data_IF_458710706768
#
_entry.id   IF_458710706768
#
_cell.length_a   1.000
_cell.length_b   1.000
_cell.length_c   1.000
_cell.angle_alpha   90.00
_cell.angle_beta   90.00
_cell.angle_gamma   90.00
#
_symmetry.space_group_name_H-M   'P 1'
#
loop_
_entity.id
_entity.type
_entity.pdbx_description
1 polymer ?
#
# COMPACT_ATOMS: atom_id res chain seq x y z
N UNK A 1 -9.58 -12.03 40.05
CA UNK A 1 -9.77 -11.31 38.75
C UNK A 1 -8.51 -10.30 38.32
N UNK A 2 -8.59 -9.28 38.76
CA UNK A 2 -7.66 -8.48 38.26
C UNK A 2 -5.87 -9.27 37.81
N UNK A 3 -5.74 -10.01 39.06
CA UNK A 3 -4.08 -10.84 38.47
C UNK A 3 -4.14 -11.29 37.49
N UNK A 4 -5.64 -12.42 37.26
CA UNK A 4 -5.68 -13.20 35.97
C UNK A 4 -5.71 -12.31 34.76
N UNK A 5 -6.52 -11.49 34.27
CA UNK A 5 -6.37 -10.08 33.57
C UNK A 5 -5.00 -9.57 33.34
N UNK A 6 -4.64 -9.49 34.49
CA UNK A 6 -2.90 -8.36 34.19
C UNK A 6 -1.89 -9.72 33.89
N UNK A 7 -2.05 -11.09 33.91
CA UNK A 7 -1.01 -11.98 33.82
C UNK A 7 -1.75 -12.53 32.63
N UNK A 8 -2.50 -12.47 31.59
CA UNK A 8 -3.05 -12.37 30.29
C UNK A 8 -2.75 -11.68 29.38
N UNK A 9 -2.92 -10.13 29.85
CA UNK A 9 -2.20 -8.95 29.53
C UNK A 9 -0.79 -8.58 28.90
N UNK A 10 0.07 -9.30 30.42
CA UNK A 10 1.40 -9.48 30.13
C UNK A 10 1.97 -10.23 29.50
N UNK A 11 1.45 -11.98 29.07
CA UNK A 11 1.68 -13.01 28.57
C UNK A 11 0.95 -12.75 26.64
N UNK A 12 0.54 -11.91 26.36
CA UNK A 12 -0.44 -12.06 25.23
C UNK A 12 0.17 -10.64 24.37
N UNK A 13 0.24 -9.77 25.37
CA UNK A 13 0.54 -8.24 24.60
C UNK A 13 2.15 -7.84 25.39
N UNK A 14 1.95 -7.84 26.45
CA UNK A 14 3.69 -7.51 27.09
C UNK A 14 5.02 -8.10 26.30
N UNK A 15 4.74 -9.26 26.49
CA UNK A 15 5.51 -10.53 26.02
C UNK A 15 5.99 -10.15 24.33
N UNK A 16 5.00 -9.94 23.65
CA UNK A 16 5.47 -9.35 22.19
C UNK A 16 6.71 -8.27 22.21
N UNK A 17 6.34 -6.86 23.21
CA UNK A 17 7.48 -6.06 23.46
C UNK A 17 8.73 -6.50 23.81
N UNK A 18 8.24 -7.15 24.69
CA UNK A 18 10.01 -8.03 25.22
C UNK A 18 10.87 -8.69 24.08
N UNK A 19 9.98 -9.64 23.15
CA UNK A 19 10.29 -10.04 22.12
C UNK A 19 10.76 -9.76 20.96
N UNK A 20 10.69 -7.98 20.73
CA UNK A 20 10.51 -7.08 19.72
C UNK A 20 12.11 -7.02 19.04
N UNK A 21 12.62 -8.04 18.10
CA UNK A 21 13.84 -7.63 17.32
C UNK A 21 14.00 -6.58 16.44
N UNK A 22 14.93 -5.59 16.41
CA UNK A 22 15.28 -4.91 15.30
C UNK A 22 14.94 -5.13 13.77
N UNK A 23 15.40 -6.32 13.97
CA UNK A 23 15.11 -6.84 12.43
C UNK A 23 13.59 -7.12 12.22
N UNK A 24 13.03 -6.98 13.19
CA UNK A 24 11.22 -6.73 12.56
C UNK A 24 10.67 -5.46 12.34
N UNK A 25 11.63 -4.24 12.35
CA UNK A 25 11.06 -3.29 12.27
C UNK A 25 10.61 -2.91 10.87
N UNK A 26 11.77 -3.26 9.49
CA UNK A 26 11.36 -2.57 8.51
C UNK A 26 10.00 -3.29 8.01
N UNK A 27 9.40 -5.07 8.32
CA UNK A 27 8.50 -5.66 7.80
C UNK A 27 6.92 -4.58 8.49
N UNK A 28 7.02 -4.07 9.92
CA UNK A 28 6.22 -3.44 10.42
C UNK A 28 5.94 -1.95 9.80
N UNK A 29 7.03 -1.63 9.68
CA UNK A 29 7.08 -0.31 9.00
C UNK A 29 6.07 -0.22 7.24
N UNK A 30 6.77 -1.30 7.09
CA UNK A 30 5.61 -1.65 5.67
C UNK A 30 4.36 -1.78 5.75
N UNK A 31 3.97 -2.56 6.95
CA UNK A 31 2.47 -2.67 6.81
C UNK A 31 1.62 -1.81 8.15
N UNK A 32 2.51 -0.84 8.86
CA UNK A 32 1.89 0.70 8.77
C UNK A 32 1.60 1.60 8.15
N UNK A 33 2.56 1.40 7.18
CA UNK A 33 2.38 2.16 5.95
C UNK A 33 1.55 2.30 5.27
N UNK A 34 1.51 0.88 5.04
CA UNK A 34 -0.15 0.22 4.27
C UNK A 34 -1.55 0.41 4.86
N UNK A 35 -0.99 -0.03 6.24
CA UNK A 35 -2.38 0.78 7.47
C UNK A 35 -3.33 2.36 7.28
N UNK A 36 -1.63 2.81 7.23
CA UNK A 36 -2.66 4.48 7.24
C UNK A 36 -2.93 4.88 5.39
N UNK A 37 -2.46 4.46 4.67
CA UNK A 37 -2.59 4.69 3.58
C UNK A 37 -4.05 3.89 3.33
N UNK A 38 -4.50 2.68 3.64
CA UNK A 38 -5.69 2.58 3.61
C UNK A 38 -6.69 2.98 4.10
N UNK A 39 -6.67 3.86 5.88
CA UNK A 39 -7.69 4.65 5.80
C UNK A 39 -7.78 5.76 4.90
N UNK A 40 -7.04 6.34 4.04
CA UNK A 40 -6.88 7.68 2.95
C UNK A 40 -8.03 7.11 2.02
N UNK A 41 -7.86 5.58 1.95
CA UNK A 41 -8.80 4.71 0.75
C UNK A 41 -10.01 5.65 0.49
N UNK A 42 -10.96 5.40 1.70
CA UNK A 42 -12.63 5.35 1.75
C UNK A 42 -12.44 7.15 1.54
N UNK A 43 -11.99 8.12 1.87
CA UNK A 43 -11.82 9.55 1.39
C UNK A 43 -11.48 9.79 0.27
N UNK A 44 -10.68 9.04 -0.22
CA UNK A 44 -10.20 9.64 -1.48
C UNK A 44 -11.35 8.79 -2.64
N UNK A 45 -12.64 8.05 -2.31
CA UNK A 45 -12.86 7.25 -3.18
C UNK A 45 -13.97 8.57 -3.87
N UNK A 46 -14.91 8.95 -2.16
CA UNK A 46 -15.74 9.86 -2.18
C UNK A 46 -15.34 11.12 -2.59
N UNK A 47 -14.46 11.64 -2.25
CA UNK A 47 -13.41 12.72 -3.08
C UNK A 47 -13.67 12.83 -4.55
N UNK A 48 -13.08 11.80 -5.09
CA UNK A 48 -12.59 11.46 -6.62
C UNK A 48 -13.99 11.67 -7.14
N UNK A 49 -14.81 10.97 -6.56
CA UNK A 49 -16.33 10.57 -7.20
C UNK A 49 -17.22 12.59 -7.49
N UNK A 50 -16.88 12.75 -5.82
CA UNK A 50 -17.58 14.15 -6.30
C UNK A 50 -16.75 15.60 -6.53
N UNK A 51 -15.23 14.90 -7.35
CA UNK A 51 -14.70 15.95 -7.52
C UNK A 51 -14.37 16.02 -8.62
N UNK A 52 -13.61 14.68 -9.47
CA UNK A 52 -14.18 14.31 -11.12
C UNK A 52 -15.11 13.90 -11.54
N UNK A 53 -16.28 13.93 -10.76
CA UNK A 53 -17.49 13.72 -11.23
C UNK A 53 -17.20 12.26 -11.96
N UNK A 54 -17.10 11.39 -11.74
CA UNK A 54 -16.56 9.74 -11.84
C UNK A 54 -17.69 9.05 -11.67
N UNK A 55 -18.13 7.72 -12.79
CA UNK A 55 -19.13 7.53 -12.86
C UNK A 55 -18.65 5.96 -11.67
N UNK A 56 -19.73 5.63 -10.95
CA UNK A 56 -19.92 4.43 -9.95
C UNK A 56 -19.41 3.30 -10.90
N UNK A 57 -19.77 3.06 -11.91
CA UNK A 57 -19.57 1.97 -13.17
C UNK A 57 -17.84 2.06 -13.31
N UNK A 58 -17.54 3.14 -13.39
CA UNK A 58 -15.97 3.24 -13.80
C UNK A 58 -14.82 3.17 -12.62
N UNK A 59 -15.61 3.60 -11.61
CA UNK A 59 -15.07 3.09 -10.50
C UNK A 59 -14.62 2.33 -9.94
N UNK A 60 -15.59 0.87 -10.06
CA UNK A 60 -15.88 -0.66 -9.96
C UNK A 60 -15.24 -1.12 -10.76
N UNK A 61 -15.03 -0.96 -12.26
CA UNK A 61 -13.74 -1.42 -13.26
C UNK A 61 -12.47 -1.11 -12.74
N UNK A 62 -12.26 0.24 -12.04
CA UNK A 62 -11.03 0.73 -11.87
C UNK A 62 -11.00 0.03 -11.06
N UNK A 63 -11.30 -0.56 -9.58
CA UNK A 63 -11.36 -1.32 -8.26
C UNK A 63 -10.76 -2.51 -8.89
N UNK A 64 -11.42 -3.29 -9.90
CA UNK A 64 -11.27 -4.64 -10.36
C UNK A 64 -9.90 -4.44 -11.14
N UNK A 65 -9.45 -3.40 -11.88
CA UNK A 65 -7.86 -3.35 -12.73
C UNK A 65 -7.29 -3.76 -11.21
N UNK A 66 -7.14 -2.51 -10.27
CA UNK A 66 -5.91 -2.31 -9.27
C UNK A 66 -6.72 -3.66 -8.17
N UNK A 67 -7.33 -4.40 -7.92
CA UNK A 67 -7.25 -5.45 -7.48
C UNK A 67 -6.74 -6.82 -8.26
N UNK A 68 -5.93 -6.64 -9.52
CA UNK A 68 -5.01 -7.62 -10.34
C UNK A 68 -3.95 -8.04 -9.77
N UNK A 69 -2.84 -6.97 -9.39
CA UNK A 69 -1.94 -7.24 -8.60
C UNK A 69 -2.02 -8.03 -7.30
N UNK A 70 -2.69 -7.93 -6.47
CA UNK A 70 -3.48 -8.46 -5.46
C UNK A 70 -3.39 -10.37 -5.79
N UNK A 71 -4.45 -9.90 -6.63
CA UNK A 71 -4.45 -11.34 -7.28
C UNK A 71 -3.65 -11.98 -7.26
N UNK A 72 -2.33 -11.77 -7.95
CA UNK A 72 -0.85 -11.97 -8.42
C UNK A 72 0.03 -11.97 -7.31
N UNK A 73 -0.24 -11.92 -6.28
CA UNK A 73 0.59 -11.70 -5.07
C UNK A 73 1.73 -13.34 -4.94
N UNK A 74 1.12 -14.32 -5.23
CA UNK A 74 1.45 -15.60 -5.34
C UNK A 74 2.81 -15.86 -6.38
N UNK A 75 2.16 -15.46 -7.66
CA UNK A 75 4.03 -15.34 -8.71
C UNK A 75 4.55 -14.34 -8.32
N UNK A 76 4.35 -12.92 -8.00
CA UNK A 76 5.16 -12.13 -7.22
C UNK A 76 6.07 -12.51 -6.13
N UNK A 77 5.39 -13.15 -5.04
CA UNK A 77 6.21 -13.57 -4.09
C UNK A 77 7.32 -14.55 -4.78
N UNK A 78 6.91 -15.40 -5.15
CA UNK A 78 7.79 -16.63 -6.35
C UNK A 78 8.90 -15.26 -6.89
N UNK A 79 8.72 -14.46 -7.56
CA UNK A 79 9.39 -13.22 -8.36
C UNK A 79 10.33 -13.06 -7.13
N UNK A 80 9.99 -12.80 -6.26
CA UNK A 80 10.51 -11.69 -4.99
C UNK A 80 11.92 -12.73 -4.34
N UNK A 81 11.48 -14.14 -4.37
CA UNK A 81 11.90 -14.90 -3.42
C UNK A 81 13.26 -15.65 -4.34
N UNK A 82 13.22 -15.55 -6.17
CA UNK A 82 14.03 -15.98 -7.35
C UNK A 82 15.15 -14.37 -7.10
N UNK A 83 14.53 -13.15 -6.44
CA UNK A 83 15.36 -11.86 -6.60
C UNK A 83 15.77 -11.79 -5.35
N UNK A 84 15.52 -12.77 -3.90
CA UNK A 84 16.28 -11.94 -2.74
C UNK A 84 16.94 -11.24 -2.51
N UNK A 85 18.37 -11.83 -3.63
CA UNK A 85 19.77 -10.88 -3.19
C UNK A 85 19.13 -9.13 -3.78
N UNK A 86 18.24 -9.04 -4.12
CA UNK A 86 17.75 -7.46 -4.34
C UNK A 86 16.66 -7.07 -3.79
N UNK A 87 16.63 -8.04 -2.46
CA UNK A 87 15.19 -7.02 -1.70
C UNK A 87 15.51 -5.84 -1.38
N UNK A 88 15.82 -4.97 -0.85
CA UNK A 88 16.15 -3.64 -0.73
C UNK A 88 15.89 -2.82 -1.70
N UNK A 89 16.40 -3.53 -3.09
CA UNK A 89 16.19 -2.27 -4.25
C UNK A 89 14.49 -2.96 -4.85
N UNK A 90 13.88 -3.85 -4.78
CA UNK A 90 12.47 -4.47 -4.62
C UNK A 90 11.51 -3.31 -3.69
N UNK A 91 11.90 -3.24 -2.25
CA UNK A 91 11.43 -2.36 -1.28
C UNK A 91 11.39 -0.70 -1.85
N UNK A 92 12.35 -0.81 -2.00
CA UNK A 92 12.68 0.95 -2.83
C UNK A 92 12.15 1.13 -4.06
N UNK A 93 11.92 0.08 -5.44
CA UNK A 93 11.25 0.53 -6.02
C UNK A 93 9.56 0.10 -5.87
N UNK A 94 9.02 -0.63 -5.03
CA UNK A 94 7.49 -0.64 -4.09
C UNK A 94 7.77 0.78 -4.00
N UNK A 95 8.57 1.27 -3.02
CA UNK A 95 8.76 2.96 -2.68
C UNK A 95 8.30 4.20 -3.25
N UNK A 96 8.47 3.60 -4.42
CA UNK A 96 8.93 4.81 -6.15
C UNK A 96 7.56 4.68 -6.40
N UNK A 97 6.91 3.57 -6.68
CA UNK A 97 5.65 3.37 -7.39
C UNK A 97 4.70 3.64 -6.54
N UNK A 98 4.83 4.22 -5.10
CA UNK A 98 3.95 4.45 -4.20
C UNK A 98 4.24 6.18 -4.42
N UNK A 99 5.52 6.67 -3.92
CA UNK A 99 6.03 8.01 -3.98
C UNK A 99 4.86 8.54 -5.97
N UNK A 100 5.20 7.84 -6.76
CA UNK A 100 4.54 8.29 -7.94
C UNK A 100 3.44 8.81 -7.90
N UNK A 101 2.95 7.63 -7.87
CA UNK A 101 1.30 7.61 -7.08
C UNK A 101 0.82 8.75 -6.26
N UNK A 102 1.37 8.84 -5.15
CA UNK A 102 0.75 9.99 -4.21
C UNK A 102 1.11 11.21 -4.55
N UNK A 103 2.27 11.59 -5.75
CA UNK A 103 2.39 12.69 -6.16
C UNK A 103 1.70 13.09 -7.37
N UNK A 104 1.30 12.36 -8.39
CA UNK A 104 0.15 12.00 -9.46
C UNK A 104 -1.21 12.68 -8.59
N UNK A 105 -1.39 12.52 -7.60
CA UNK A 105 -2.61 12.63 -6.90
C UNK A 105 -2.44 14.33 -5.86
N UNK A 106 -1.11 13.99 -5.49
CA UNK A 106 -1.29 15.90 -4.96
C UNK A 106 -0.80 16.68 -6.13
N UNK A 107 -0.35 16.38 -6.89
CA UNK A 107 -0.15 17.51 -8.26
C UNK A 107 -1.95 17.53 -8.90
N UNK A 108 -2.25 16.54 -8.48
CA UNK A 108 -3.82 16.48 -9.32
C UNK A 108 -4.84 17.82 -8.99
N UNK A 109 -4.53 17.65 -7.72
CA UNK A 109 -5.34 18.65 -6.36
C UNK A 109 -4.86 19.85 -6.52
N UNK A 110 -3.28 19.70 -6.66
CA UNK A 110 -2.74 21.03 -6.31
C UNK A 110 -2.57 22.02 -7.77
N UNK A 111 -2.19 21.72 -8.75
CA UNK A 111 -1.60 21.98 -9.96
C UNK A 111 -2.94 21.53 -10.44
N UNK A 112 -4.45 21.60 -10.59
CA UNK A 112 -5.06 20.72 -11.71
C UNK A 112 -5.05 21.29 -13.09
N UNK A 113 -5.38 22.62 -13.48
CA UNK A 113 -4.95 23.47 -14.84
C UNK A 113 -3.55 23.07 -15.84
N UNK A 114 -2.69 23.16 -14.92
CA UNK A 114 -1.82 22.25 -16.11
C UNK A 114 -1.12 20.60 -15.98
N UNK A 115 -2.09 19.88 -15.21
CA UNK A 115 -2.19 18.69 -15.20
C UNK A 115 -3.24 18.50 -16.07
N UNK A 116 -4.17 19.02 -16.35
CA UNK A 116 -5.44 19.06 -17.10
C UNK A 116 -4.63 19.05 -18.85
N UNK A 117 -4.09 20.20 -18.83
CA UNK A 117 -3.32 20.54 -20.25
C UNK A 117 -2.65 19.45 -20.64
N UNK A 118 -1.89 18.62 -20.33
CA UNK A 118 -1.00 17.77 -20.60
C UNK A 118 -2.20 16.49 -20.93
N UNK A 119 -2.60 16.08 -19.78
CA UNK A 119 -3.58 14.50 -20.11
C UNK A 119 -5.16 15.36 -19.13
N UNK A 120 -5.89 13.94 -19.51
CA UNK A 120 -7.42 14.45 -18.67
C UNK A 120 -7.37 13.84 -17.57
N UNK A 121 -7.86 14.34 -16.26
CA UNK A 121 -7.98 14.03 -14.76
C UNK A 121 -7.96 12.76 -15.22
N UNK A 122 -9.12 11.97 -15.13
CA UNK A 122 -9.04 10.39 -15.66
C UNK A 122 -8.46 9.89 -16.06
N UNK A 123 -7.30 9.98 -16.94
CA UNK A 123 -6.10 9.25 -17.02
C UNK A 123 -5.01 9.34 -15.78
N UNK A 124 -4.52 10.55 -15.23
CA UNK A 124 -3.69 10.73 -14.22
C UNK A 124 -4.60 9.80 -13.50
N UNK A 125 -5.67 9.78 -12.91
CA UNK A 125 -6.38 9.45 -11.84
C UNK A 125 -6.31 8.04 -12.10
N UNK A 126 -6.48 6.98 -13.15
CA UNK A 126 -6.65 5.89 -13.33
C UNK A 126 -5.16 5.41 -13.37
N UNK A 127 -3.96 6.24 -13.80
CA UNK A 127 -2.19 5.90 -13.29
C UNK A 127 -2.05 5.84 -12.14
N UNK A 128 -2.40 6.48 -11.11
CA UNK A 128 -1.96 6.88 -10.04
C UNK A 128 -2.86 5.29 -9.19
N UNK A 129 -4.08 5.08 -9.30
CA UNK A 129 -4.91 4.02 -8.89
C UNK A 129 -4.10 2.93 -9.40
N UNK A 130 -3.40 2.66 -10.23
CA UNK A 130 -2.85 1.29 -11.05
C UNK A 130 -1.43 1.36 -10.28
N UNK A 131 -0.66 2.21 -10.06
CA UNK A 131 0.98 2.47 -9.61
C UNK A 131 0.41 1.87 -8.20
N UNK A 132 -0.19 2.51 -7.37
CA UNK A 132 -0.50 2.56 -6.13
C UNK A 132 -0.41 0.43 -5.79
N UNK A 133 -1.46 -0.25 -6.12
CA UNK A 133 -1.52 -1.84 -5.42
C UNK A 133 -0.07 -2.42 -6.36
N UNK A 134 0.28 -2.03 -7.83
CA UNK A 134 1.74 -2.85 -7.91
C UNK A 134 2.65 -2.32 -6.93
N UNK A 135 3.05 -1.67 -6.59
CA UNK A 135 3.98 -0.70 -5.60
C UNK A 135 3.35 -1.61 -4.08
N UNK A 136 2.56 -1.39 -3.35
CA UNK A 136 2.11 -2.45 -2.27
C UNK A 136 2.43 -3.81 -2.44
N UNK A 137 1.87 -4.22 -3.56
CA UNK A 137 2.12 -6.25 -3.54
C UNK A 137 3.88 -6.44 -3.62
N UNK A 138 4.35 -5.37 -4.23
CA UNK A 138 5.69 -5.68 -4.03
C UNK A 138 6.33 -5.77 -2.86
N UNK A 139 6.02 -4.49 -2.04
CA UNK A 139 6.46 -4.20 -0.32
C UNK A 139 6.10 -5.10 0.26
N UNK A 140 5.06 -5.57 0.14
CA UNK A 140 4.19 -7.12 0.71
C UNK A 140 4.72 -8.53 0.50
N UNK A 141 4.87 -8.51 -0.50
CA UNK A 141 5.66 -9.68 -0.53
C UNK A 141 7.10 -9.88 -0.14
N UNK A 142 7.72 -8.63 -0.33
CA UNK A 142 8.83 -8.87 0.45
C UNK A 142 8.98 -8.82 2.12
N UNK A 143 7.98 -7.96 2.78
CA UNK A 143 8.00 -7.99 3.86
C UNK A 143 7.64 -9.54 4.39
N UNK A 144 6.58 -9.86 3.54
CA UNK A 144 5.79 -11.45 4.32
C UNK A 144 7.40 -12.28 3.78
N UNK A 145 8.24 -12.16 3.32
CA UNK A 145 9.37 -12.89 2.87
C UNK A 145 10.12 -12.77 4.31
N UNK A 146 10.71 -11.80 4.24
CA UNK A 146 11.66 -11.29 5.43
C UNK A 146 11.25 -11.85 6.93
N UNK A 147 9.83 -11.56 6.82
CA UNK A 147 9.27 -12.50 8.50
C UNK A 147 9.81 -13.91 8.64
N UNK A 148 9.86 -14.57 8.27
CA UNK A 148 9.94 -16.07 7.68
C UNK A 148 11.70 -16.49 7.87
N UNK A 149 12.12 -15.75 7.53
CA UNK A 149 14.03 -15.83 7.39
C UNK A 149 14.49 -15.17 9.58
#
# INVERSE_FOLDING_TARGET
MLNALYQWIDRNILSLGREMRLSYLPPLMVYAAYGISSLTGIVGTFFVKDYLSLSASFLAALGFWAGIPWALKMPIGHLVDLLWRWKSWLVFFGAGLLAVSLGIMAALIGHREAMIAILPAEVWFVLSALLAPIGYVIQDAVADAMTVE
#
